data_IF_290893053702
#
_entry.id   IF_290893053702
#
_cell.length_a   1.000
_cell.length_b   1.000
_cell.length_c   1.000
_cell.angle_alpha   90.00
_cell.angle_beta   90.00
_cell.angle_gamma   90.00
#
_symmetry.space_group_name_H-M   'P 1'
#
loop_
_entity.id
_entity.type
_entity.pdbx_description
1 polymer ?
#
# COMPACT_ATOMS: atom_id res chain seq x y z
N UNK A 1 16.83 -0.59 -20.73
CA UNK A 1 15.56 -1.55 -20.49
C UNK A 1 14.37 -1.00 -20.21
N UNK A 2 13.06 -1.86 -21.11
CA UNK A 2 12.08 -1.42 -20.69
C UNK A 2 11.81 -1.87 -19.15
N UNK A 3 11.73 -0.70 -18.67
CA UNK A 3 11.43 -1.03 -16.45
C UNK A 3 10.34 -1.65 -16.66
N UNK A 4 10.41 -2.96 -16.16
CA UNK A 4 9.08 -3.65 -15.66
C UNK A 4 7.97 -3.19 -14.76
N UNK A 5 7.20 -3.39 -14.89
CA UNK A 5 5.68 -2.24 -14.41
C UNK A 5 5.50 -3.66 -13.12
N UNK A 6 4.99 -3.45 -11.73
CA UNK A 6 5.13 -4.05 -10.81
C UNK A 6 4.12 -4.26 -10.24
N UNK A 7 2.96 -5.31 -10.26
CA UNK A 7 1.35 -5.39 -10.42
C UNK A 7 1.31 -6.32 -9.07
N UNK A 8 0.62 -5.37 -7.96
CA UNK A 8 0.17 -6.05 -6.69
C UNK A 8 -1.30 -6.26 -6.56
N UNK A 9 -1.37 -7.47 -5.94
CA UNK A 9 -2.67 -7.77 -5.82
C UNK A 9 -2.90 -7.62 -4.22
N UNK A 10 -4.17 -6.37 -4.17
CA UNK A 10 -4.71 -5.96 -2.70
C UNK A 10 -5.54 -6.80 -2.13
N UNK A 11 -5.57 -7.09 -0.77
CA UNK A 11 -5.98 -7.67 -0.36
C UNK A 11 -6.90 -7.00 0.64
N UNK A 12 -6.38 -6.26 1.12
CA UNK A 12 -6.59 -5.24 2.11
C UNK A 12 -6.78 -5.55 3.39
N UNK A 13 -7.77 -5.42 3.90
CA UNK A 13 -8.90 -6.00 5.01
C UNK A 13 -9.99 -6.87 4.95
N UNK A 14 -9.84 -7.79 3.44
CA UNK A 14 -10.81 -8.77 2.93
C UNK A 14 -10.60 -10.05 4.00
N UNK A 15 -9.35 -10.26 4.66
CA UNK A 15 -9.12 -11.11 5.60
C UNK A 15 -9.97 -11.45 6.58
N UNK A 16 -10.43 -9.88 7.13
CA UNK A 16 -11.94 -9.99 8.01
C UNK A 16 -11.36 -10.41 9.69
N UNK A 17 -10.28 -10.73 10.19
CA UNK A 17 -9.93 -11.20 11.38
C UNK A 17 -9.80 -12.89 10.92
N UNK A 18 -9.98 -13.19 9.69
CA UNK A 18 -10.28 -14.99 10.12
C UNK A 18 -9.02 -15.84 8.96
N UNK A 19 -8.95 -16.55 9.65
CA UNK A 19 -7.30 -17.25 9.32
C UNK A 19 -7.41 -18.03 8.44
N UNK A 20 -8.20 -18.47 8.59
CA UNK A 20 -9.09 -19.60 6.93
C UNK A 20 -9.46 -18.79 5.88
N UNK A 21 -10.21 -17.85 6.34
CA UNK A 21 -10.37 -17.18 5.08
C UNK A 21 -8.98 -15.88 4.23
N UNK A 22 -7.96 -15.37 5.21
CA UNK A 22 -6.58 -15.05 5.21
C UNK A 22 -5.88 -16.21 4.37
N UNK A 23 -6.05 -17.43 4.45
CA UNK A 23 -5.33 -18.59 3.72
C UNK A 23 -5.48 -18.26 2.52
N UNK A 24 -6.99 -18.56 2.09
CA UNK A 24 -7.85 -18.41 0.85
C UNK A 24 -7.28 -17.37 -0.02
N UNK A 25 -7.64 -16.23 0.76
CA UNK A 25 -7.33 -15.43 -0.22
C UNK A 25 -5.68 -14.90 -0.36
N UNK A 26 -4.61 -15.45 0.34
CA UNK A 26 -3.59 -15.34 -0.15
C UNK A 26 -3.05 -16.48 -0.95
N UNK A 27 -3.81 -17.43 -1.54
CA UNK A 27 -3.78 -18.72 -2.18
C UNK A 27 -4.31 -18.11 -3.43
N UNK A 28 -5.38 -17.64 -3.81
CA UNK A 28 -5.91 -16.88 -4.39
C UNK A 28 -4.74 -15.52 -5.44
N UNK A 29 -4.79 -14.78 -4.29
CA UNK A 29 -3.82 -13.58 -4.92
C UNK A 29 -2.48 -14.60 -5.62
N UNK A 30 -2.14 -15.57 -4.78
CA UNK A 30 -0.74 -16.38 -5.30
C UNK A 30 -1.23 -16.44 -7.00
N UNK A 31 -2.10 -16.84 -6.77
CA UNK A 31 -2.71 -17.51 -8.36
C UNK A 31 -3.28 -16.33 -9.49
N UNK A 32 -2.96 -15.27 -9.28
CA UNK A 32 -3.32 -13.92 -10.14
C UNK A 32 -2.20 -13.81 -10.95
N UNK A 33 -1.05 -14.02 -10.63
CA UNK A 33 -0.09 -13.62 -11.12
C UNK A 33 0.67 -12.31 -11.66
N UNK A 34 0.17 -11.83 -10.03
CA UNK A 34 0.59 -10.55 -9.38
C UNK A 34 2.01 -10.49 -9.17
N UNK A 35 2.88 -9.63 -9.34
CA UNK A 35 4.48 -9.86 -8.93
C UNK A 35 4.67 -9.90 -7.10
N UNK A 36 3.36 -8.90 -6.84
CA UNK A 36 3.64 -9.32 -5.08
C UNK A 36 1.57 -9.23 -4.55
N UNK A 37 1.83 -8.94 -3.09
CA UNK A 37 0.54 -9.11 -2.77
C UNK A 37 0.90 -8.27 -1.59
N UNK A 38 -0.41 -7.82 -1.47
CA UNK A 38 -0.70 -6.30 -0.05
C UNK A 38 -1.37 -6.84 0.60
N UNK A 39 -1.70 -6.75 2.32
CA UNK A 39 -2.59 -6.58 3.26
C UNK A 39 -2.50 -5.39 4.37
N UNK A 40 -3.28 -4.77 4.62
CA UNK A 40 -3.27 -4.01 5.40
C UNK A 40 -2.98 -4.81 7.00
N UNK A 41 -1.99 -4.56 7.77
CA UNK A 41 -1.67 -5.27 9.46
C UNK A 41 -2.42 -4.29 10.16
N UNK A 42 -3.54 -4.36 10.60
CA UNK A 42 -3.91 -4.11 11.80
C UNK A 42 -3.88 -4.25 13.11
N UNK A 43 -3.80 -2.73 13.99
CA UNK A 43 -3.85 -3.05 15.26
C UNK A 43 -4.83 -1.58 15.56
N UNK A 44 -6.02 -2.20 16.33
CA UNK A 44 -6.67 -0.98 16.38
C UNK A 44 -6.42 0.48 17.29
N UNK A 45 -5.22 0.35 18.15
CA UNK A 45 -4.88 1.36 18.37
C UNK A 45 -3.78 2.06 18.14
N UNK A 46 -4.00 1.71 16.65
CA UNK A 46 -2.36 3.03 16.16
C UNK A 46 -3.80 3.20 14.77
N UNK A 47 -5.12 2.53 14.81
CA UNK A 47 -5.92 3.42 13.61
C UNK A 47 -6.88 4.34 14.83
N UNK A 48 -7.28 4.27 15.80
CA UNK A 48 -8.27 4.69 16.50
C UNK A 48 -8.25 4.70 18.08
N UNK A 49 -8.70 5.76 18.53
CA UNK A 49 -9.18 5.38 19.72
C UNK A 49 -10.57 4.17 20.51
N UNK A 50 -10.80 3.96 21.70
CA UNK A 50 -11.58 3.29 21.78
C UNK A 50 -13.12 3.73 22.09
N UNK A 51 -13.49 4.81 22.24
CA UNK A 51 -14.10 5.64 21.44
C UNK A 51 -14.99 5.71 20.19
N UNK A 52 -14.42 5.34 19.39
CA UNK A 52 -14.51 5.47 18.03
C UNK A 52 -15.51 4.39 17.39
N UNK A 53 -16.51 4.48 16.53
CA UNK A 53 -17.91 3.63 16.23
C UNK A 53 -17.70 2.72 15.57
N UNK A 54 -15.95 2.63 15.33
CA UNK A 54 -15.81 1.39 14.10
C UNK A 54 -14.06 0.53 15.12
N UNK A 55 -14.11 1.41 16.32
CA UNK A 55 -12.66 0.88 16.97
C UNK A 55 -12.80 -0.72 17.46
N UNK A 56 -14.60 -0.79 17.81
CA UNK A 56 -14.81 -2.98 17.58
C UNK A 56 -14.88 -3.24 16.27
N UNK A 57 -14.54 -3.02 14.99
CA UNK A 57 -14.50 -3.80 13.99
C UNK A 57 -12.97 -3.32 13.69
N UNK A 58 -12.04 -2.80 13.88
CA UNK A 58 -10.50 -2.91 13.70
C UNK A 58 -10.21 -3.60 14.86
N UNK A 59 -10.50 -4.02 16.18
CA UNK A 59 -10.03 -5.17 17.26
C UNK A 59 -10.70 -6.46 16.59
N UNK A 60 -11.84 -6.87 15.75
CA UNK A 60 -12.04 -7.90 15.27
C UNK A 60 -10.98 -8.04 13.87
N UNK A 61 -10.44 -7.54 13.38
CA UNK A 61 -9.42 -7.33 12.37
C UNK A 61 -8.30 -8.19 13.18
N UNK A 62 -7.84 -7.39 14.01
CA UNK A 62 -6.32 -8.15 14.78
C UNK A 62 -6.40 -9.78 14.63
N UNK A 63 -4.70 -10.15 13.97
CA UNK A 63 -4.68 -11.38 14.16
C UNK A 63 -3.27 -11.81 14.71
N UNK A 64 -3.07 -12.70 15.07
CA UNK A 64 -1.67 -13.04 15.54
C UNK A 64 -0.60 -12.79 14.46
N UNK A 65 0.34 -12.69 15.04
CA UNK A 65 1.79 -12.37 14.62
C UNK A 65 1.88 -13.78 14.05
N UNK A 66 2.12 -14.91 14.51
CA UNK A 66 2.18 -16.46 13.73
C UNK A 66 1.56 -16.46 12.34
N UNK A 67 0.42 -16.02 12.24
CA UNK A 67 -0.49 -16.28 11.13
C UNK A 67 0.14 -15.14 10.05
N UNK A 68 0.32 -14.24 10.21
CA UNK A 68 1.06 -13.03 9.29
C UNK A 68 2.47 -14.07 9.23
N UNK A 69 3.44 -14.02 9.94
CA UNK A 69 4.37 -15.32 9.36
C UNK A 69 4.29 -16.08 8.35
N UNK A 70 3.03 -17.02 8.45
CA UNK A 70 2.57 -18.08 7.92
C UNK A 70 2.25 -17.51 5.99
N UNK A 71 1.69 -16.23 6.37
CA UNK A 71 1.50 -15.70 4.97
C UNK A 71 2.14 -15.52 4.20
N UNK A 72 3.54 -14.72 5.03
CA UNK A 72 4.73 -14.76 4.41
C UNK A 72 5.10 -15.38 3.96
N UNK A 73 5.70 -16.66 4.48
CA UNK A 73 6.66 -17.85 3.89
C UNK A 73 5.29 -18.17 2.89
N UNK A 74 3.83 -18.98 2.79
CA UNK A 74 3.65 -19.06 1.71
C UNK A 74 2.99 -18.21 0.07
N UNK A 75 3.45 -16.65 0.08
CA UNK A 75 3.92 -16.02 -0.38
C UNK A 75 5.83 -16.16 -1.06
N UNK A 76 6.13 -15.72 -0.20
CA UNK A 76 7.69 -16.16 -1.05
C UNK A 76 7.89 -17.63 -1.36
N UNK A 77 7.23 -19.09 -0.93
CA UNK A 77 7.61 -20.13 -1.11
C UNK A 77 6.93 -20.07 -2.78
N UNK A 78 6.68 -19.21 -3.26
CA UNK A 78 5.35 -18.66 -3.97
C UNK A 78 6.53 -17.68 -4.99
N UNK A 79 7.55 -17.61 -4.51
CA UNK A 79 8.88 -16.51 -5.39
C UNK A 79 7.81 -15.33 -5.63
N UNK A 80 6.87 -14.48 -4.75
CA UNK A 80 6.26 -13.29 -4.78
C UNK A 80 6.90 -12.20 -3.47
N UNK A 81 6.53 -10.99 -4.00
CA UNK A 81 6.91 -10.45 -2.34
C UNK A 81 5.58 -10.57 -1.46
N UNK A 82 5.64 -10.08 -0.15
CA UNK A 82 4.63 -9.46 0.40
C UNK A 82 5.08 -8.08 0.82
N UNK A 83 3.64 -6.97 0.72
CA UNK A 83 3.61 -6.19 1.63
C UNK A 83 2.88 -5.79 2.47
N UNK A 84 2.87 -4.78 3.40
CA UNK A 84 2.15 -4.08 4.63
C UNK A 84 1.47 -3.07 4.12
N UNK A 85 0.49 -2.54 4.31
CA UNK A 85 -0.42 -0.94 5.10
C UNK A 85 0.32 -1.10 6.73
N UNK A 86 0.80 -0.17 7.00
CA UNK A 86 1.06 -0.06 8.70
C UNK A 86 0.61 1.22 8.71
N UNK A 87 0.22 1.86 9.97
CA UNK A 87 -0.10 2.91 10.90
C UNK A 87 0.03 3.41 11.99
N UNK A 88 0.92 2.35 12.25
CA UNK A 88 1.91 2.79 13.62
C UNK A 88 3.39 1.90 14.27
N UNK A 89 4.11 2.25 14.92
CA UNK A 89 4.98 1.32 15.19
C UNK A 89 4.99 0.06 15.41
N UNK A 90 3.69 -0.07 15.99
CA UNK A 90 3.87 -1.50 16.21
C UNK A 90 3.64 -2.61 15.59
N UNK A 91 2.81 -1.91 14.09
CA UNK A 91 2.60 -2.60 12.85
C UNK A 91 4.26 -2.75 11.79
N UNK A 92 4.84 -1.62 12.15
CA UNK A 92 5.97 -1.36 11.38
C UNK A 92 7.27 -2.55 11.82
N UNK A 93 7.36 -2.78 13.15
CA UNK A 93 7.68 -3.79 14.07
C UNK A 93 7.52 -5.20 13.01
N UNK A 94 6.00 -5.65 13.55
CA UNK A 94 5.75 -6.83 13.49
C UNK A 94 5.92 -7.01 11.81
N UNK A 95 6.13 -5.97 10.93
CA UNK A 95 5.94 -6.31 9.56
C UNK A 95 7.74 -6.41 9.26
N UNK A 96 8.63 -5.81 9.95
CA UNK A 96 9.75 -6.30 9.85
C UNK A 96 10.10 -7.48 10.48
N UNK A 97 9.60 -8.45 11.62
CA UNK A 97 9.80 -9.46 12.30
C UNK A 97 8.78 -10.57 11.66
N UNK A 98 8.15 -10.23 10.75
CA UNK A 98 7.39 -11.62 9.98
C UNK A 98 8.03 -11.45 8.88
N UNK A 99 8.92 -10.64 8.25
CA UNK A 99 9.77 -10.48 7.05
C UNK A 99 9.28 -10.14 5.89
N UNK A 100 8.31 -9.11 5.97
CA UNK A 100 7.50 -8.13 4.74
C UNK A 100 8.79 -7.36 3.72
N UNK A 101 8.57 -7.75 2.49
CA UNK A 101 9.47 -6.97 1.70
C UNK A 101 9.70 -5.79 1.50
N UNK A 102 8.34 -4.75 1.98
CA UNK A 102 8.29 -3.53 1.87
C UNK A 102 7.00 -2.98 2.72
N UNK A 103 6.72 -1.88 2.70
CA UNK A 103 5.46 -1.22 3.85
C UNK A 103 5.43 -0.11 3.19
N UNK A 104 3.51 0.13 2.95
CA UNK A 104 2.89 1.28 2.78
C UNK A 104 2.05 2.22 3.43
N UNK A 105 2.63 3.18 3.72
CA UNK A 105 2.08 4.25 4.37
C UNK A 105 0.52 4.79 4.06
N UNK A 106 -0.56 4.87 4.28
CA UNK A 106 -1.16 5.41 3.56
C UNK A 106 -1.53 7.15 3.77
N UNK A 107 -2.36 7.32 3.04
CA UNK A 107 -2.45 9.15 3.24
C UNK A 107 -3.00 9.79 4.66
N UNK A 108 -3.28 8.84 5.43
CA UNK A 108 -3.81 9.51 6.99
C UNK A 108 -2.46 9.24 7.64
N UNK A 109 -1.35 8.41 7.23
CA UNK A 109 0.27 8.58 8.11
C UNK A 109 1.13 9.12 7.50
N UNK A 110 0.48 10.22 6.13
CA UNK A 110 1.38 10.97 5.49
C UNK A 110 2.44 12.08 6.16
N UNK A 111 1.44 12.58 7.26
CA UNK A 111 2.16 13.46 8.12
C UNK A 111 2.99 13.21 9.68
N UNK A 112 3.18 11.66 9.78
CA UNK A 112 3.33 10.56 10.82
C UNK A 112 4.96 10.56 10.26
N UNK A 113 5.90 11.48 10.71
CA UNK A 113 7.22 11.57 10.57
C UNK A 113 7.95 10.61 10.95
N UNK A 114 7.45 10.07 12.42
CA UNK A 114 8.34 9.46 13.33
C UNK A 114 7.99 7.99 12.91
N UNK A 115 6.97 7.82 12.09
CA UNK A 115 6.61 6.02 11.12
C UNK A 115 7.75 6.18 9.88
N UNK A 116 7.59 7.25 9.60
CA UNK A 116 8.26 7.41 8.10
C UNK A 116 9.53 7.25 8.03
N UNK A 117 10.25 7.87 9.43
CA UNK A 117 11.52 7.94 9.39
C UNK A 117 12.22 6.85 9.98
N UNK A 118 11.40 5.90 10.44
CA UNK A 118 11.83 4.51 11.41
C UNK A 118 11.29 3.45 9.73
N UNK A 119 10.63 3.80 8.93
CA UNK A 119 9.83 2.80 7.88
C UNK A 119 10.91 2.34 6.62
N UNK A 120 11.82 4.15 6.31
CA UNK A 120 12.81 4.47 5.48
C UNK A 120 13.97 3.82 5.62
N UNK A 121 14.32 3.37 6.97
CA UNK A 121 15.23 3.30 7.78
C UNK A 121 15.20 1.46 7.25
N UNK A 122 14.48 1.06 7.71
CA UNK A 122 14.04 -0.43 8.07
C UNK A 122 13.87 -0.99 7.16
N UNK A 123 13.35 -0.88 5.69
CA UNK A 123 12.82 -1.27 4.43
C UNK A 123 13.19 -0.83 3.25
N UNK A 124 13.45 -1.26 2.01
CA UNK A 124 14.20 -0.97 1.22
C UNK A 124 12.84 -0.85 -0.34
N UNK A 125 11.69 -0.79 0.49
CA UNK A 125 10.84 -0.56 -0.79
C UNK A 125 9.51 0.02 0.22
N UNK A 126 9.28 1.26 0.49
CA UNK A 126 8.40 2.02 0.68
C UNK A 126 7.64 2.55 -0.12
N UNK A 127 6.57 2.33 -0.06
CA UNK A 127 4.92 3.27 -1.04
C UNK A 127 4.57 3.61 0.19
N UNK A 128 4.94 5.59 -0.30
CA UNK A 128 4.05 6.41 -0.03
C UNK A 128 2.67 7.24 -0.56
N UNK A 129 1.68 7.10 0.38
CA UNK A 129 0.40 7.36 -0.62
C UNK A 129 0.09 9.09 -0.08
N UNK A 130 0.18 9.46 -1.49
CA UNK A 130 -0.45 10.69 -1.62
C UNK A 130 -1.31 11.40 -2.41
N UNK A 131 -2.17 10.70 -2.48
CA UNK A 131 -3.40 10.64 -3.01
C UNK A 131 -4.23 12.05 -1.85
N UNK A 132 -4.62 13.53 -2.20
CA UNK A 132 -5.45 14.35 -1.17
C UNK A 132 -4.16 14.74 -0.34
N UNK A 133 -2.85 14.62 -0.85
CA UNK A 133 -2.15 15.73 -0.04
C UNK A 133 -1.71 16.86 -0.98
N UNK A 134 -1.55 17.66 0.07
CA UNK A 134 -0.98 19.37 -0.96
C UNK A 134 0.20 19.36 -1.58
N UNK A 135 0.90 19.67 -2.62
CA UNK A 135 1.73 19.52 -3.43
C UNK A 135 3.00 20.32 -2.85
N UNK A 136 2.20 21.39 -1.66
CA UNK A 136 3.96 21.62 -0.95
C UNK A 136 4.21 21.48 0.46
N UNK A 137 3.15 20.10 0.65
CA UNK A 137 3.26 19.38 1.75
C UNK A 137 4.43 17.91 1.59
N UNK A 138 3.69 17.06 -0.04
CA UNK A 138 4.92 16.48 -0.22
C UNK A 138 6.75 17.29 -0.98
N UNK A 139 6.21 18.37 -1.54
CA UNK A 139 7.65 19.02 -1.84
C UNK A 139 8.71 18.89 -0.37
N UNK A 140 7.96 19.38 1.01
CA UNK A 140 8.78 19.85 1.98
C UNK A 140 9.08 18.23 2.48
N UNK A 141 8.44 17.35 2.28
CA UNK A 141 8.90 16.00 2.59
C UNK A 141 10.05 15.28 1.91
N UNK A 142 9.80 15.35 0.92
CA UNK A 142 10.56 14.33 0.01
C UNK A 142 12.01 15.27 -0.24
N UNK A 143 11.81 16.73 0.02
CA UNK A 143 13.04 17.76 -0.28
C UNK A 143 14.35 17.26 0.59
N UNK A 144 13.90 16.67 1.60
CA UNK A 144 15.08 16.33 3.03
C UNK A 144 15.55 15.04 2.39
N UNK A 145 15.51 14.53 1.76
CA UNK A 145 15.85 12.69 1.64
C UNK A 145 16.91 12.96 0.92
N UNK A 146 18.20 11.75 1.27
CA UNK A 146 18.98 11.33 0.15
C UNK A 146 18.75 10.93 -0.96
N UNK A 147 19.19 10.76 -2.01
CA UNK A 147 19.44 9.38 -3.01
C UNK A 147 19.21 8.54 -2.63
N UNK A 148 19.48 7.69 -2.28
CA UNK A 148 19.49 6.28 -1.50
C UNK A 148 17.64 6.27 -0.85
N UNK A 149 17.49 7.08 -0.01
CA UNK A 149 16.12 7.16 0.39
C UNK A 149 15.03 7.35 -0.97
N UNK A 150 15.64 8.13 -1.55
CA UNK A 150 15.04 8.65 -2.74
C UNK A 150 14.34 7.03 -3.38
N UNK A 151 14.99 6.34 -3.83
CA UNK A 151 15.42 4.75 -4.41
C UNK A 151 14.32 4.14 -3.97
N UNK A 152 14.37 3.69 -2.85
CA UNK A 152 13.59 3.06 -2.16
C UNK A 152 11.69 3.26 -1.97
N UNK A 153 11.39 5.02 -2.47
CA UNK A 153 9.95 5.42 -2.47
C UNK A 153 9.48 5.12 -3.92
N UNK A 154 8.09 4.85 -3.58
CA UNK A 154 6.82 4.60 -4.56
C UNK A 154 6.05 5.44 -4.54
N UNK A 155 5.74 7.07 -4.90
CA UNK A 155 5.16 7.58 -4.41
C UNK A 155 3.60 7.40 -5.21
N UNK A 156 2.43 6.70 -4.42
CA UNK A 156 1.31 5.81 -4.83
C UNK A 156 0.32 6.82 -5.46
N UNK A 157 -0.86 7.09 -6.38
CA UNK A 157 -1.70 7.79 -6.06
C UNK A 157 -2.98 6.72 -6.50
N UNK A 158 -3.93 7.78 -5.92
CA UNK A 158 -5.10 7.19 -5.48
C UNK A 158 -6.72 8.27 -5.26
N UNK A 159 -8.07 8.21 -5.36
CA UNK A 159 -8.66 8.74 -5.10
C UNK A 159 -8.73 7.92 -3.71
N UNK A 160 -9.13 8.74 -2.50
CA UNK A 160 -9.69 8.33 -0.97
C UNK A 160 -11.29 8.34 -0.98
N UNK A 161 -11.80 7.23 -1.72
CA UNK A 161 -13.26 6.49 -2.01
C UNK A 161 -13.50 5.70 -2.70
N UNK A 162 -14.45 4.86 -1.79
CA UNK A 162 -13.83 3.07 -2.07
C UNK A 162 -15.92 3.08 -1.95
N UNK A 163 -16.20 2.78 -3.69
CA UNK A 163 -15.61 2.82 -4.68
C UNK A 163 -15.53 3.92 -5.39
N UNK A 164 -14.13 4.48 -5.49
CA UNK A 164 -14.31 5.85 -6.60
C UNK A 164 -15.02 5.93 -7.89
N UNK A 165 -15.98 6.99 -8.13
CA UNK A 165 -16.03 7.05 -9.29
C UNK A 165 -15.43 7.63 -10.43
N UNK A 166 -15.71 6.84 -11.55
CA UNK A 166 -14.85 7.06 -12.80
C UNK A 166 -14.37 8.84 -13.09
N UNK A 167 -15.50 9.74 -12.58
CA UNK A 167 -14.79 10.76 -12.84
C UNK A 167 -14.57 11.51 -11.95
N UNK A 168 -14.37 11.42 -10.53
CA UNK A 168 -13.55 11.54 -9.63
C UNK A 168 -11.72 10.67 -9.60
N UNK A 169 -11.32 10.25 -10.54
CA UNK A 169 -9.96 8.98 -10.36
C UNK A 169 -9.00 9.93 -10.76
N UNK A 170 -9.50 10.91 -11.59
CA UNK A 170 -8.67 12.18 -12.26
C UNK A 170 -7.18 11.78 -12.81
N UNK A 171 -7.02 10.49 -13.59
CA UNK A 171 -5.64 9.73 -13.82
C UNK A 171 -4.49 10.93 -14.31
N UNK A 172 -5.20 12.16 -14.91
CA UNK A 172 -4.07 13.31 -15.17
C UNK A 172 -3.47 13.43 -13.96
N UNK A 173 -3.82 13.62 -12.77
CA UNK A 173 -2.61 13.49 -11.07
C UNK A 173 -1.79 12.91 -11.42
N UNK A 174 -1.60 11.55 -12.12
CA UNK A 174 -0.46 10.51 -12.30
C UNK A 174 0.67 10.96 -13.18
N UNK A 175 0.19 11.98 -14.37
CA UNK A 175 1.09 12.71 -15.51
C UNK A 175 1.84 13.93 -14.62
N UNK A 176 1.26 14.63 -13.92
CA UNK A 176 1.66 15.47 -12.78
C UNK A 176 2.39 15.03 -11.74
N UNK A 177 2.46 14.10 -11.51
CA UNK A 177 3.29 13.72 -10.77
C UNK A 177 4.36 12.87 -10.96
N UNK A 178 4.57 12.51 -11.91
CA UNK A 178 5.46 11.74 -12.86
C UNK A 178 6.85 13.39 -13.34
N UNK A 179 6.09 14.57 -14.00
CA UNK A 179 6.54 15.49 -14.57
C UNK A 179 7.03 16.43 -12.92
N UNK A 180 6.68 16.38 -11.94
CA UNK A 180 6.94 16.85 -10.89
C UNK A 180 7.94 16.62 -9.93
N UNK A 181 8.01 14.70 -9.61
CA UNK A 181 8.77 14.12 -8.95
C UNK A 181 9.27 13.07 -9.94
N UNK A 182 10.61 13.56 -11.06
CA UNK A 182 11.29 12.67 -12.07
C UNK A 182 11.93 11.77 -11.14
N UNK A 183 12.28 11.86 -10.03
CA UNK A 183 13.49 10.80 -9.32
C UNK A 183 12.57 9.78 -8.66
N UNK A 184 11.21 9.86 -8.45
CA UNK A 184 10.79 9.17 -8.00
C UNK A 184 10.11 7.68 -8.54
N UNK A 185 9.20 6.53 -8.23
CA UNK A 185 8.50 5.76 -9.18
C UNK A 185 7.67 6.23 -8.67
N UNK A 186 5.76 6.35 -9.35
CA UNK A 186 4.88 6.68 -9.27
C UNK A 186 3.77 5.69 -9.70
N UNK A 187 3.35 5.27 -8.48
CA UNK A 187 2.48 3.81 -8.50
C UNK A 187 1.25 4.87 -8.21
N UNK A 188 -0.15 3.36 -9.06
CA UNK A 188 -1.53 3.72 -9.30
C UNK A 188 -2.09 2.84 -8.25
N UNK A 189 -3.10 3.13 -7.37
CA UNK A 189 -4.07 2.59 -6.67
C UNK A 189 -5.62 2.46 -6.70
N UNK A 190 -5.78 1.76 -7.43
CA UNK A 190 -7.48 1.67 -8.08
C UNK A 190 -8.15 1.16 -7.14
N UNK A 191 -9.46 2.34 -6.87
CA UNK A 191 -10.57 1.84 -5.66
C UNK A 191 -11.60 2.04 -6.82
N UNK A 192 -12.19 1.88 -7.83
CA UNK A 192 -13.09 1.96 -9.03
C UNK A 192 -13.76 0.37 -8.14
N UNK A 193 -15.35 0.28 -8.70
CA UNK A 193 -15.87 -0.96 -8.40
C UNK A 193 -15.68 -2.12 -8.65
N UNK A 194 -15.11 -2.98 -8.71
CA UNK A 194 -14.65 -4.25 -8.92
C UNK A 194 -15.56 -5.52 -9.34
N UNK A 195 -17.10 -4.59 -9.39
CA UNK A 195 -18.02 -5.30 -10.67
C UNK A 195 -18.23 -4.64 -11.76
N UNK A 196 -17.17 -3.24 -11.95
CA UNK A 196 -17.74 -2.81 -13.23
C UNK A 196 -16.56 -2.98 -14.29
N UNK A 197 -16.67 -2.69 -15.64
CA UNK A 197 -15.84 -2.32 -15.89
C UNK A 197 -14.57 -1.50 -16.38
N UNK A 198 -14.78 -0.50 -15.13
CA UNK A 198 -13.74 0.21 -14.70
C UNK A 198 -12.36 -0.31 -14.21
N UNK A 199 -12.68 -0.98 -13.28
CA UNK A 199 -11.96 -1.88 -12.43
C UNK A 199 -10.76 -2.47 -13.48
N UNK A 200 -10.99 -2.77 -14.84
CA UNK A 200 -9.96 -3.15 -16.17
C UNK A 200 -9.35 -2.15 -16.82
N UNK A 201 -10.16 -1.24 -16.82
CA UNK A 201 -9.73 -0.02 -18.10
C UNK A 201 -9.25 1.08 -17.57
N UNK A 202 -9.01 1.38 -16.04
CA UNK A 202 -8.40 2.22 -15.38
C UNK A 202 -7.20 1.83 -15.03
N UNK A 203 -6.79 0.68 -14.35
CA UNK A 203 -5.43 0.11 -14.34
C UNK A 203 -4.60 0.37 -15.70
N UNK A 204 -5.37 0.03 -16.90
CA UNK A 204 -4.42 0.36 -18.64
C UNK A 204 -4.35 1.75 -18.87
N UNK A 205 -4.59 2.64 -18.63
CA UNK A 205 -4.91 4.05 -18.87
C UNK A 205 -3.62 4.64 -17.83
N UNK A 206 -3.62 4.02 -16.53
CA UNK A 206 -2.38 4.25 -15.83
C UNK A 206 -1.24 4.12 -16.26
N UNK A 207 -1.14 2.45 -17.06
CA UNK A 207 -0.18 2.09 -17.45
C UNK A 207 0.27 2.65 -18.85
N UNK A 208 -0.38 3.26 -19.39
CA UNK A 208 -0.48 4.01 -20.73
C UNK A 208 -0.12 5.96 -20.46
N UNK A 209 0.00 6.01 -19.18
CA UNK A 209 0.47 7.22 -18.75
C UNK A 209 1.90 7.16 -18.17
N UNK A 210 2.34 5.82 -18.12
CA UNK A 210 3.45 4.89 -17.75
C UNK A 210 3.73 5.29 -15.90
N UNK A 211 3.12 4.71 -15.24
CA UNK A 211 3.19 4.72 -13.89
C UNK A 211 4.05 3.31 -13.68
N UNK A 212 4.67 2.75 -12.50
CA UNK A 212 6.18 1.80 -12.46
C UNK A 212 5.56 0.57 -11.84
#
# INVERSE_FOLDING_TARGET
MKKRIEIIAEVAQGYEGNEKLTNLLTKGAIASNSDAIKFQLVYADELATPSYKYYQLFKDLEMDKSIWASVCTQVHDAEKKVYFDIFGLLSLEIAKEIGADGVKLSTTEFYNNILFDKAIIEFDILYLSVGGIPAKDIDKKLSVLSQEQIDKICLMYGFQSEPTPIDQNNLNKLRLLKDRYTGFRIGFMDHSDGCTDDAFHLPLVALGVGVD
#
